data_IF_158370560399
#
_entry.id   IF_158370560399
#
_cell.length_a   1.000
_cell.length_b   1.000
_cell.length_c   1.000
_cell.angle_alpha   90.00
_cell.angle_beta   90.00
_cell.angle_gamma   90.00
#
_symmetry.space_group_name_H-M   'P 1'
#
loop_
_entity.id
_entity.type
_entity.pdbx_description
1 polymer ?
#
# COMPACT_ATOMS: atom_id res chain seq x y z
N UNK A 1 -17.68 -13.62 21.90
CA UNK A 1 -17.19 -13.26 23.24
C UNK A 1 -15.75 -12.83 23.22
N UNK A 2 -15.59 -11.10 23.39
CA UNK A 2 -14.06 -11.16 23.77
C UNK A 2 -13.11 -11.89 24.80
N UNK A 3 -11.92 -12.69 24.36
CA UNK A 3 -11.46 -13.24 25.62
C UNK A 3 -10.15 -12.55 25.97
N UNK A 4 -9.90 -11.12 25.47
CA UNK A 4 -8.85 -10.69 25.54
C UNK A 4 -8.74 -9.80 24.60
N UNK A 5 -7.78 -8.76 24.89
CA UNK A 5 -7.12 -7.28 24.03
C UNK A 5 -5.30 -7.25 24.01
N UNK A 6 -4.93 -6.01 23.32
CA UNK A 6 -3.98 -5.92 24.04
C UNK A 6 -3.63 -4.37 23.22
N UNK A 7 -3.15 -3.29 24.26
CA UNK A 7 -3.54 -1.65 24.19
C UNK A 7 -2.09 -1.71 23.73
N UNK A 8 -1.81 -0.81 22.78
CA UNK A 8 -0.74 -0.26 22.32
C UNK A 8 -0.09 0.95 22.75
N UNK A 9 -0.09 1.65 23.87
CA UNK A 9 -0.65 3.51 24.59
C UNK A 9 0.63 3.71 23.84
N UNK A 10 1.49 3.49 22.98
CA UNK A 10 2.40 4.32 22.18
C UNK A 10 2.04 4.69 20.65
N UNK A 11 0.91 3.78 20.31
CA UNK A 11 0.40 3.98 19.09
C UNK A 11 -0.20 5.41 18.16
N UNK A 12 -0.92 5.16 17.38
CA UNK A 12 -1.55 6.48 17.53
C UNK A 12 -2.35 6.73 15.58
N UNK A 13 -2.80 7.58 14.91
CA UNK A 13 -3.59 7.69 13.99
C UNK A 13 -2.93 8.80 13.02
N UNK A 14 -2.26 8.82 12.39
CA UNK A 14 -1.57 9.84 10.94
C UNK A 14 -2.75 10.58 10.15
N UNK A 15 -2.60 11.27 9.37
CA UNK A 15 -2.88 11.79 8.08
C UNK A 15 -2.19 11.48 7.00
N UNK A 16 -2.46 10.44 6.29
CA UNK A 16 -1.88 9.63 5.09
C UNK A 16 -1.21 11.12 4.29
N UNK A 17 -2.23 11.93 4.10
CA UNK A 17 -1.14 13.39 3.33
C UNK A 17 -0.11 13.73 3.67
N UNK A 18 -0.52 14.25 4.93
CA UNK A 18 0.03 14.91 5.59
C UNK A 18 1.64 14.15 6.22
N UNK A 19 1.42 13.07 6.38
CA UNK A 19 3.40 12.33 6.24
C UNK A 19 3.87 12.14 5.48
N UNK A 20 3.09 12.16 4.30
CA UNK A 20 3.69 12.12 2.50
C UNK A 20 4.25 13.16 2.33
N UNK A 21 3.59 14.34 2.59
CA UNK A 21 4.46 15.66 2.45
C UNK A 21 5.01 15.92 2.88
N UNK A 22 5.40 15.50 4.68
CA UNK A 22 6.16 15.91 5.30
C UNK A 22 7.64 15.07 4.85
N UNK A 23 7.40 13.79 4.69
CA UNK A 23 8.56 13.56 4.16
C UNK A 23 9.13 14.06 2.64
N UNK A 24 8.41 14.09 1.96
CA UNK A 24 8.62 14.71 0.95
C UNK A 24 9.64 15.83 1.14
N UNK A 25 8.58 17.56 2.26
CA UNK A 25 9.44 17.89 2.41
C UNK A 25 10.32 18.03 3.23
N UNK A 26 10.99 17.12 3.74
CA UNK A 26 12.28 16.43 4.65
C UNK A 26 13.02 16.23 3.58
N UNK A 27 12.98 15.20 2.60
CA UNK A 27 13.84 14.80 1.40
C UNK A 27 14.38 15.86 0.72
N UNK A 28 13.35 17.34 0.48
CA UNK A 28 13.82 18.14 -0.25
C UNK A 28 15.16 19.37 0.68
N UNK A 29 14.47 19.08 1.66
CA UNK A 29 15.80 20.01 2.52
C UNK A 29 16.56 19.57 2.89
N UNK A 30 17.50 18.30 2.68
CA UNK A 30 18.50 17.61 2.19
C UNK A 30 18.88 17.52 0.77
N UNK A 31 18.32 18.52 -0.02
CA UNK A 31 18.48 18.06 -1.56
C UNK A 31 18.43 17.42 -2.59
N UNK A 32 17.17 16.43 -1.85
CA UNK A 32 16.56 16.12 -3.23
C UNK A 32 14.98 16.36 -3.91
N UNK A 33 15.47 16.27 -5.39
CA UNK A 33 14.95 16.64 -6.57
C UNK A 33 13.70 15.60 -6.47
N UNK A 34 12.19 16.42 -6.57
CA UNK A 34 11.06 16.18 -6.53
C UNK A 34 10.55 16.58 -7.88
N UNK A 35 10.12 15.69 -9.05
CA UNK A 35 9.36 15.95 -10.14
C UNK A 35 8.07 15.14 -10.01
N UNK A 36 7.28 16.64 -10.16
CA UNK A 36 5.72 16.14 -10.04
C UNK A 36 5.56 15.76 -11.96
N UNK A 37 4.33 15.79 -11.79
CA UNK A 37 3.89 15.52 -13.40
C UNK A 37 4.58 14.89 -14.64
N UNK A 38 5.64 14.34 -13.91
CA UNK A 38 6.87 13.72 -14.85
C UNK A 38 6.69 12.53 -15.18
N UNK A 39 5.93 11.77 -15.35
CA UNK A 39 6.04 10.08 -15.75
C UNK A 39 7.06 9.52 -16.42
N UNK A 40 7.78 8.62 -16.42
CA UNK A 40 8.78 7.97 -16.47
C UNK A 40 8.02 7.12 -17.48
N UNK A 41 8.71 7.76 -18.75
CA UNK A 41 8.56 6.59 -20.28
C UNK A 41 9.13 5.18 -20.50
N UNK A 42 10.30 5.34 -20.09
CA UNK A 42 10.99 4.21 -19.96
C UNK A 42 11.96 3.85 -19.00
N UNK A 43 12.34 2.55 -18.65
CA UNK A 43 13.58 2.27 -17.71
C UNK A 43 14.66 1.79 -18.82
N UNK A 44 15.72 2.19 -18.68
CA UNK A 44 17.23 1.85 -19.67
C UNK A 44 17.67 1.32 -18.94
N UNK A 45 18.44 0.09 -19.57
CA UNK A 45 19.39 -0.94 -19.53
C UNK A 45 20.14 -1.43 -20.28
N UNK A 46 21.75 -1.37 -19.79
CA UNK A 46 22.93 -1.66 -20.36
C UNK A 46 23.69 -2.93 -19.39
N UNK A 47 24.04 -4.18 -20.69
CA UNK A 47 24.54 -4.48 -19.92
C UNK A 47 24.20 -5.77 -18.74
N UNK A 48 22.81 -5.68 -18.65
CA UNK A 48 21.76 -6.36 -17.65
C UNK A 48 21.84 -5.16 -16.30
N UNK A 49 22.65 -4.25 -16.32
CA UNK A 49 22.40 -2.69 -15.76
C UNK A 49 21.69 -1.79 -15.68
N UNK A 50 20.99 -1.18 -14.82
CA UNK A 50 20.31 -0.04 -14.86
C UNK A 50 21.29 1.01 -15.20
N UNK A 51 20.76 2.09 -16.69
CA UNK A 51 21.54 3.09 -17.51
C UNK A 51 20.94 4.24 -16.55
N UNK A 52 19.59 4.62 -16.45
CA UNK A 52 18.84 5.79 -16.75
C UNK A 52 17.67 5.42 -16.60
N UNK A 53 16.98 6.31 -17.08
CA UNK A 53 15.67 6.89 -17.18
C UNK A 53 14.89 7.43 -18.43
N UNK A 54 14.00 7.50 -19.07
CA UNK A 54 13.76 8.60 -19.86
C UNK A 54 11.87 9.01 -19.56
N UNK A 55 12.09 11.02 -19.62
CA UNK A 55 11.17 11.40 -18.94
C UNK A 55 11.25 12.34 -19.95
N UNK A 56 9.63 12.85 -20.73
CA UNK A 56 9.59 13.90 -22.12
C UNK A 56 10.65 13.91 -22.81
N UNK A 57 10.41 12.56 -23.45
CA UNK A 57 11.61 12.28 -24.58
C UNK A 57 12.96 12.51 -24.03
N UNK A 58 13.83 13.05 -23.06
CA UNK A 58 15.12 13.04 -22.91
C UNK A 58 15.41 11.93 -22.00
N UNK A 59 16.29 11.48 -21.77
CA UNK A 59 17.44 10.41 -21.19
C UNK A 59 18.28 11.03 -19.97
N UNK A 60 17.51 10.49 -18.73
CA UNK A 60 18.39 10.98 -17.64
C UNK A 60 19.04 9.70 -16.95
N UNK A 61 20.50 9.97 -16.80
CA UNK A 61 21.57 8.48 -16.46
C UNK A 61 21.01 8.39 -14.85
N UNK A 62 21.71 7.56 -14.75
CA UNK A 62 21.04 7.06 -13.54
C UNK A 62 21.82 5.62 -12.76
N UNK A 63 22.22 5.53 -11.93
CA UNK A 63 23.14 4.31 -11.24
C UNK A 63 22.07 3.20 -11.05
N UNK A 64 21.31 4.17 -10.03
CA UNK A 64 20.45 2.97 -9.19
C UNK A 64 18.47 3.63 -9.87
N UNK A 65 18.11 2.38 -9.50
CA UNK A 65 16.38 2.91 -9.71
C UNK A 65 15.54 2.03 -8.52
N UNK A 66 14.97 2.95 -7.89
CA UNK A 66 13.95 2.26 -6.63
C UNK A 66 12.40 2.72 -7.19
N UNK A 67 11.93 1.59 -7.90
CA UNK A 67 10.75 1.64 -8.25
C UNK A 67 9.58 1.34 -6.78
N UNK A 68 9.32 2.35 -6.75
CA UNK A 68 8.10 3.14 -5.55
C UNK A 68 6.45 3.20 -6.60
N UNK A 69 6.23 2.45 -6.95
CA UNK A 69 5.07 2.87 -7.92
C UNK A 69 3.86 2.47 -7.03
N UNK A 70 3.66 1.52 -6.22
CA UNK A 70 2.33 1.49 -5.34
C UNK A 70 2.28 0.30 -6.50
N UNK A 71 0.54 0.32 -6.99
CA UNK A 71 -0.15 -0.85 -7.54
C UNK A 71 0.23 -0.71 -8.99
N UNK A 72 1.39 0.40 -9.39
CA UNK A 72 1.75 0.48 -11.01
C UNK A 72 2.83 -0.36 -11.06
N UNK A 73 3.39 -0.96 -10.02
CA UNK A 73 5.12 -1.32 -9.65
C UNK A 73 5.37 -2.70 -10.94
N UNK A 74 3.81 -3.81 -10.70
CA UNK A 74 3.94 -4.77 -12.06
C UNK A 74 4.30 -4.51 -12.75
N UNK A 75 3.04 -3.18 -14.01
CA UNK A 75 2.94 -3.27 -14.84
C UNK A 75 4.31 -2.70 -15.41
N UNK A 76 5.15 -1.58 -14.40
CA UNK A 76 6.04 -0.59 -15.05
C UNK A 76 7.41 -1.83 -15.14
N UNK A 77 7.65 -2.57 -14.22
CA UNK A 77 8.70 -3.01 -14.07
C UNK A 77 8.61 -4.67 -15.16
N UNK A 78 7.18 -5.03 -15.88
CA UNK A 78 7.13 -6.10 -16.97
C UNK A 78 7.83 -5.67 -17.75
N UNK A 79 7.42 -4.18 -18.20
CA UNK A 79 8.18 -3.43 -19.72
C UNK A 79 9.78 -3.65 -19.97
N UNK A 80 10.40 -4.11 -18.88
CA UNK A 80 11.97 -4.48 -18.15
C UNK A 80 12.17 -6.20 -18.32
N UNK A 81 11.30 -6.89 -18.19
CA UNK A 81 11.37 -8.13 -18.17
C UNK A 81 11.37 -8.63 -16.29
N UNK A 82 11.38 -7.92 -15.64
CA UNK A 82 10.97 -7.76 -14.09
C UNK A 82 9.54 -8.49 -13.72
N UNK A 83 9.48 -9.56 -12.93
CA UNK A 83 9.06 -10.17 -12.32
C UNK A 83 8.50 -9.39 -10.73
N UNK A 84 7.70 -8.47 -10.49
CA UNK A 84 6.81 -7.81 -9.69
C UNK A 84 5.21 -8.32 -9.16
N UNK A 85 5.34 -9.69 -8.27
CA UNK A 85 3.59 -10.37 -7.95
C UNK A 85 3.29 -8.96 -6.89
N UNK A 86 2.51 -8.37 -7.54
CA UNK A 86 1.70 -7.43 -7.14
C UNK A 86 0.61 -7.23 -7.30
N UNK A 87 -1.22 -7.61 -6.88
CA UNK A 87 -2.32 -7.62 -7.32
C UNK A 87 -3.04 -6.54 -6.62
N UNK A 88 -3.70 -5.28 -7.16
CA UNK A 88 -4.69 -4.61 -6.96
C UNK A 88 -5.85 -5.38 -6.91
N UNK A 89 -6.69 -5.29 -5.30
CA UNK A 89 -7.72 -5.65 -4.96
C UNK A 89 -8.75 -4.52 -4.62
N UNK A 90 -10.07 -4.43 -4.67
CA UNK A 90 -10.89 -3.73 -4.07
C UNK A 90 -10.65 -3.88 -2.37
N UNK A 91 -10.64 -2.55 -1.68
CA UNK A 91 -10.59 -2.62 -0.23
C UNK A 91 -11.54 -1.28 0.31
N UNK A 92 -12.19 -1.69 0.85
CA UNK A 92 -13.80 -0.83 1.83
C UNK A 92 -13.58 -0.52 2.89
N UNK A 93 -13.93 0.88 2.93
CA UNK A 93 -14.37 1.03 4.18
C UNK A 93 -15.92 2.24 4.18
N UNK A 94 -16.07 2.17 5.38
CA UNK A 94 -17.53 3.20 5.52
C UNK A 94 -16.98 4.36 6.57
N UNK A 95 -17.45 5.86 6.53
CA UNK A 95 -17.89 6.66 7.31
C UNK A 95 -18.88 6.85 8.10
N UNK A 96 -19.17 7.09 9.11
CA UNK A 96 -20.79 6.98 10.12
C UNK A 96 -21.00 8.45 9.55
N UNK A 97 -21.99 9.46 10.06
CA UNK A 97 -22.37 10.39 10.54
C UNK A 97 -21.95 10.50 11.95
N UNK A 98 -21.76 12.10 12.16
CA UNK A 98 -21.34 11.87 13.22
C UNK A 98 -22.49 11.33 14.69
N UNK A 99 -21.56 11.02 15.75
CA UNK A 99 -22.01 10.14 16.69
C UNK A 99 -21.92 11.07 18.10
N UNK A 100 -22.92 11.06 18.71
CA UNK A 100 -22.90 12.07 19.76
C UNK A 100 -22.55 11.20 21.08
N UNK A 101 -21.86 12.36 21.97
CA UNK A 101 -20.60 12.00 23.29
C UNK A 101 -19.64 10.44 22.69
N UNK A 102 -19.14 10.33 21.24
CA UNK A 102 -17.79 9.89 21.09
C UNK A 102 -16.73 9.89 21.60
N UNK A 103 -16.14 8.71 22.32
CA UNK A 103 -14.68 9.77 22.31
C UNK A 103 -13.43 10.02 21.75
N UNK A 104 -12.98 11.31 22.02
CA UNK A 104 -12.00 11.52 20.69
C UNK A 104 -10.80 11.12 21.16
N UNK A 105 -10.79 9.72 22.31
CA UNK A 105 -9.70 9.50 22.41
C UNK A 105 -9.57 7.99 22.39
N UNK A 106 -10.40 7.37 21.73
CA UNK A 106 -10.09 6.25 21.20
C UNK A 106 -9.16 5.55 20.57
N UNK A 107 -8.63 4.49 21.14
CA UNK A 107 -7.48 3.94 20.08
C UNK A 107 -7.80 3.30 19.02
N UNK A 108 -7.20 3.16 18.19
CA UNK A 108 -7.80 2.41 16.96
C UNK A 108 -7.63 1.08 16.91
N UNK A 109 -8.84 0.17 16.55
CA UNK A 109 -8.98 -0.91 17.21
C UNK A 109 -8.88 -2.08 16.15
N UNK A 110 -8.36 -2.89 16.45
CA UNK A 110 -8.27 -3.89 15.29
C UNK A 110 -8.72 -5.42 15.35
N UNK A 111 -9.77 -5.95 15.10
CA UNK A 111 -10.33 -7.19 14.96
C UNK A 111 -10.05 -8.08 14.23
N UNK A 112 -9.06 -8.88 14.25
CA UNK A 112 -8.57 -9.85 13.58
C UNK A 112 -9.43 -10.72 13.13
N UNK A 113 -10.45 -11.71 14.25
CA UNK A 113 -11.17 -12.70 14.45
C UNK A 113 -12.27 -12.41 13.20
N UNK A 114 -12.95 -11.27 13.54
CA UNK A 114 -13.57 -10.66 12.29
C UNK A 114 -13.44 -9.27 11.05
N UNK A 115 -11.93 -9.53 10.98
CA UNK A 115 -11.44 -8.75 9.81
C UNK A 115 -11.32 -7.42 9.41
N UNK A 116 -12.21 -6.48 10.81
CA UNK A 116 -12.77 -5.24 10.76
C UNK A 116 -11.07 -4.75 11.50
N UNK A 117 -11.32 -3.32 11.26
CA UNK A 117 -10.83 -2.24 11.86
C UNK A 117 -11.57 -1.25 11.76
N UNK A 118 -11.04 -0.22 13.38
CA UNK A 118 -12.46 0.76 13.44
C UNK A 118 -11.46 2.45 14.27
N UNK A 119 -11.90 2.75 13.23
CA UNK A 119 -10.97 4.45 13.92
C UNK A 119 -12.32 5.47 13.96
N UNK A 120 -11.74 6.38 15.04
CA UNK A 120 -12.26 7.41 15.39
C UNK A 120 -11.78 8.23 14.48
N UNK A 121 -12.85 9.20 13.92
CA UNK A 121 -12.37 10.48 12.38
C UNK A 121 -13.84 11.48 12.95
N UNK A 122 -13.27 12.33 13.85
CA UNK A 122 -13.37 13.43 13.57
C UNK A 122 -15.09 13.75 14.38
N UNK A 123 -15.31 12.79 15.19
CA UNK A 123 -16.79 13.00 15.87
C UNK A 123 -17.47 11.67 15.23
N UNK A 124 -16.96 11.15 14.06
CA UNK A 124 -17.32 9.53 13.54
C UNK A 124 -17.06 8.57 14.10
N UNK A 125 -17.20 7.58 12.90
CA UNK A 125 -16.39 6.12 13.17
C UNK A 125 -16.15 5.79 11.66
N UNK A 126 -14.94 5.41 11.73
CA UNK A 126 -14.60 4.81 10.19
C UNK A 126 -14.07 3.49 10.61
N UNK A 127 -15.03 2.15 9.92
CA UNK A 127 -15.28 1.48 9.98
C UNK A 127 -14.99 0.67 8.93
N UNK A 128 -13.67 -0.36 8.78
CA UNK A 128 -12.81 -0.60 7.46
C UNK A 128 -12.49 -2.51 7.56
N UNK A 129 -12.63 -2.96 6.98
CA UNK A 129 -12.12 -4.89 6.64
C UNK A 129 -11.25 -5.03 5.50
N UNK A 130 -10.45 -6.11 6.52
CA UNK A 130 -9.27 -6.66 5.28
C UNK A 130 -10.44 -8.28 5.22
N UNK A 131 -10.76 -8.32 4.24
CA UNK A 131 -11.65 -9.57 3.89
C UNK A 131 -10.64 -10.75 3.65
N UNK A 132 -11.38 -11.98 4.01
CA UNK A 132 -10.50 -13.15 3.67
C UNK A 132 -10.33 -13.78 1.96
N UNK A 133 -11.32 -12.80 1.56
CA UNK A 133 -11.50 -12.89 0.07
C UNK A 133 -11.88 -12.09 -0.99
N UNK A 134 -10.44 -11.48 -1.15
CA UNK A 134 -10.97 -10.24 -2.07
C UNK A 134 -11.71 -10.29 -3.17
N UNK A 135 -11.43 -9.05 -3.92
CA UNK A 135 -12.20 -8.91 -4.64
C UNK A 135 -11.61 -8.29 -5.76
N UNK A 136 -10.69 -8.70 -7.12
CA UNK A 136 -9.98 -8.20 -8.05
C UNK A 136 -10.27 -6.73 -8.73
N UNK A 137 -9.33 -5.96 -8.04
CA UNK A 137 -9.62 -5.00 -9.16
C UNK A 137 -9.55 -4.40 -10.84
N UNK A 138 -10.35 -3.49 -11.11
CA UNK A 138 -9.84 -3.26 -12.56
C UNK A 138 -10.50 -4.56 -13.77
N UNK A 139 -11.13 -5.24 -13.53
CA UNK A 139 -11.69 -6.83 -14.05
C UNK A 139 -10.42 -7.69 -13.77
N UNK A 140 -10.78 -8.10 -14.40
CA UNK A 140 -10.30 -10.02 -14.18
C UNK A 140 -8.70 -9.45 -15.29
N UNK A 141 -8.37 -8.55 -15.74
CA UNK A 141 -7.04 -8.20 -16.61
C UNK A 141 -6.00 -7.76 -15.55
N UNK A 142 -6.43 -6.93 -14.07
CA UNK A 142 -5.53 -6.82 -13.02
C UNK A 142 -4.70 -5.95 -13.55
N UNK A 143 -4.56 -5.03 -14.74
CA UNK A 143 -4.03 -3.68 -15.25
C UNK A 143 -4.34 -2.78 -14.80
N UNK A 144 -3.88 -2.05 -13.82
CA UNK A 144 -4.19 -0.66 -13.76
C UNK A 144 -4.22 0.05 -14.50
N UNK A 145 -5.31 1.63 -14.67
CA UNK A 145 -5.09 2.21 -15.94
C UNK A 145 -4.06 3.19 -15.81
N UNK A 146 -3.20 3.20 -17.16
CA UNK A 146 -2.06 4.65 -16.46
C UNK A 146 -2.66 6.23 -16.45
N UNK A 147 -4.08 6.50 -16.76
CA UNK A 147 -4.83 7.78 -15.99
C UNK A 147 -5.65 7.65 -14.80
N UNK A 148 -5.74 6.41 -13.92
CA UNK A 148 -6.16 6.35 -12.83
C UNK A 148 -5.69 6.81 -12.03
N UNK A 149 -6.37 7.93 -11.11
CA UNK A 149 -6.10 9.29 -10.67
C UNK A 149 -7.39 8.84 -9.80
N UNK A 150 -7.31 9.37 -8.07
CA UNK A 150 -8.56 8.82 -7.17
C UNK A 150 -9.90 8.70 -7.52
N UNK A 151 -9.89 7.37 -8.50
CA UNK A 151 -10.80 7.01 -8.37
C UNK A 151 -11.51 5.89 -7.56
N UNK A 152 -12.93 6.03 -7.22
CA UNK A 152 -13.68 4.74 -6.48
C UNK A 152 -13.99 4.00 -7.04
N UNK A 153 -14.31 2.52 -6.74
CA UNK A 153 -15.13 1.49 -7.15
C UNK A 153 -17.06 1.83 -7.08
N UNK A 154 -17.46 1.45 -7.49
CA UNK A 154 -19.18 1.18 -6.87
C UNK A 154 -18.96 0.54 -5.82
N UNK A 155 -19.48 1.14 -4.96
CA UNK A 155 -20.27 0.50 -3.51
C UNK A 155 -21.01 -1.13 -3.74
N UNK A 156 -20.30 -1.83 -2.79
CA UNK A 156 -20.75 -3.34 -2.89
C UNK A 156 -20.91 -3.56 -1.37
N UNK A 157 -22.20 -3.49 -1.39
CA UNK A 157 -22.71 -3.50 0.24
C UNK A 157 -22.64 -4.75 0.71
N UNK A 158 -23.23 -5.65 -0.45
CA UNK A 158 -23.69 -6.84 -0.15
C UNK A 158 -22.42 -7.82 0.27
N UNK A 159 -21.02 -6.93 -0.25
CA UNK A 159 -19.78 -7.45 0.16
C UNK A 159 -19.17 -6.93 1.12
N UNK A 160 -20.00 -5.98 2.03
CA UNK A 160 -18.90 -5.54 3.17
C UNK A 160 -20.94 -5.78 4.33
N UNK A 161 -21.41 -6.08 4.55
CA UNK A 161 -23.05 -6.23 5.15
C UNK A 161 -22.02 -7.17 6.56
N UNK A 162 -21.35 -8.42 6.14
CA UNK A 162 -21.29 -9.40 6.52
C UNK A 162 -20.11 -8.80 8.28
N UNK A 163 -19.31 -8.34 7.58
CA UNK A 163 -18.45 -7.46 8.60
C UNK A 163 -19.11 -6.22 8.81
N UNK A 164 -19.71 -6.08 8.43
CA UNK A 164 -20.56 -4.14 8.91
C UNK A 164 -21.52 -5.06 10.00
N UNK A 165 -22.01 -6.34 10.01
CA UNK A 165 -22.67 -6.44 11.62
C UNK A 165 -21.93 -7.54 12.36
N UNK A 166 -20.64 -7.48 11.99
CA UNK A 166 -19.33 -8.22 13.16
C UNK A 166 -18.88 -6.97 14.13
N UNK A 167 -18.80 -5.76 12.91
CA UNK A 167 -18.58 -4.28 13.95
C UNK A 167 -19.85 -3.88 14.44
N UNK A 168 -20.72 -3.86 14.79
CA UNK A 168 -21.79 -3.83 15.04
C UNK A 168 -21.82 -4.61 16.38
N UNK A 169 -21.50 -5.74 16.42
CA UNK A 169 -21.47 -6.82 17.62
C UNK A 169 -20.69 -6.38 18.35
N UNK A 170 -19.52 -5.83 18.36
CA UNK A 170 -18.09 -5.33 18.71
C UNK A 170 -18.40 -3.66 19.49
N UNK A 171 -18.70 -3.38 18.60
CA UNK A 171 -19.39 -1.24 18.90
C UNK A 171 -21.06 -0.90 18.61
N UNK A 172 -21.89 -1.56 19.40
CA UNK A 172 -23.09 -1.26 19.37
C UNK A 172 -23.59 -0.19 19.10
N UNK A 173 -22.76 1.48 18.96
CA UNK A 173 -23.31 2.34 18.82
C UNK A 173 -23.52 2.63 17.25
N UNK A 174 -22.91 1.54 16.34
CA UNK A 174 -22.85 1.89 15.20
C UNK A 174 -24.39 1.30 14.15
N UNK A 175 -25.11 0.40 15.30
CA UNK A 175 -26.40 0.20 14.94
C UNK A 175 -27.24 0.88 14.96
N UNK A 176 -27.05 2.56 15.12
CA UNK A 176 -28.08 3.61 15.30
C UNK A 176 -27.59 4.39 14.25
N UNK A 177 -26.13 4.37 14.12
CA UNK A 177 -25.10 5.63 12.96
C UNK A 177 -25.51 5.51 11.49
N UNK A 178 -26.04 6.39 10.78
CA UNK A 178 -26.57 6.15 9.78
C UNK A 178 -24.97 5.97 8.73
N UNK A 179 -24.99 6.20 7.85
CA UNK A 179 -23.46 5.70 6.81
C UNK A 179 -23.62 6.91 6.32
N UNK A 180 -22.41 8.09 6.26
CA UNK A 180 -22.58 9.38 5.30
C UNK A 180 -21.44 8.81 4.33
N UNK A 181 -20.63 8.29 4.60
CA UNK A 181 -19.72 7.48 2.70
C UNK A 181 -19.47 6.20 3.10
N UNK A 182 -19.52 5.62 1.81
CA UNK A 182 -19.30 4.40 1.82
C UNK A 182 -17.78 4.48 0.02
N UNK A 183 -17.00 3.88 0.71
CA UNK A 183 -15.34 3.90 -0.11
C UNK A 183 -15.23 2.54 -0.39
N UNK A 184 -15.49 2.38 -1.94
CA UNK A 184 -14.36 1.30 -2.65
C UNK A 184 -13.60 1.54 -3.42
N UNK A 185 -12.03 1.68 -2.75
CA UNK A 185 -10.84 2.04 -3.69
C UNK A 185 -9.78 0.47 -4.24
N UNK A 186 -8.65 1.21 -4.94
CA UNK A 186 -8.16 0.05 -5.03
C UNK A 186 -6.79 -0.13 -4.31
N UNK A 187 -6.14 -1.63 -3.34
CA UNK A 187 -5.36 -1.33 -2.41
C UNK A 187 -4.28 -2.42 -3.31
N UNK A 188 -2.52 -2.68 -3.01
CA UNK A 188 -2.41 -3.45 -3.63
C UNK A 188 -1.54 -4.38 -2.77
N UNK A 189 -1.67 -5.95 -2.94
CA UNK A 189 -1.52 -6.92 -2.38
C UNK A 189 -0.24 -7.69 -2.80
N UNK A 190 0.34 -8.53 -1.95
CA UNK A 190 1.14 -9.56 -2.23
C UNK A 190 0.71 -10.99 -2.12
N UNK A 191 1.57 -12.29 -2.67
CA UNK A 191 0.53 -13.19 -2.40
C UNK A 191 0.37 -13.71 -1.01
N UNK A 192 2.05 -13.30 -0.48
CA UNK A 192 2.13 -13.74 1.07
C UNK A 192 1.86 -12.17 2.03
N UNK A 193 1.01 -11.61 1.72
CA UNK A 193 0.54 -10.25 2.49
C UNK A 193 2.06 -9.34 3.03
N UNK A 194 3.35 -9.70 2.49
CA UNK A 194 4.12 -8.91 2.83
C UNK A 194 5.20 -7.93 1.99
N UNK A 195 5.44 -7.23 2.82
CA UNK A 195 6.14 -5.96 1.74
C UNK A 195 7.22 -6.77 0.76
N UNK A 196 7.01 -6.23 -0.50
CA UNK A 196 8.38 -5.93 -1.81
C UNK A 196 9.34 -5.20 -1.36
N UNK A 197 10.82 -5.83 -1.10
CA UNK A 197 12.10 -4.67 -1.15
C UNK A 197 13.25 -5.38 -1.75
N UNK A 198 13.69 -4.86 -2.07
CA UNK A 198 15.43 -4.86 -2.51
C UNK A 198 15.53 -5.03 -4.10
N UNK A 199 16.65 -5.71 -4.14
CA UNK A 199 17.15 -5.31 -5.84
C UNK A 199 16.74 -6.74 -6.00
N UNK A 200 16.45 -6.74 -7.12
CA UNK A 200 15.29 -7.39 -8.31
C UNK A 200 16.86 -8.82 -9.09
N UNK A 201 16.58 -9.89 -9.17
CA UNK A 201 17.42 -10.78 -10.00
C UNK A 201 17.76 -10.27 -10.87
N UNK A 202 16.62 -9.77 -11.60
CA UNK A 202 16.84 -9.94 -13.22
C UNK A 202 17.86 -8.26 -13.88
N UNK A 203 17.85 -7.73 -13.34
CA UNK A 203 18.31 -6.69 -13.69
C UNK A 203 19.31 -5.84 -12.27
N UNK A 204 20.80 -5.28 -12.53
CA UNK A 204 21.40 -5.30 -11.04
C UNK A 204 21.06 -3.94 -11.40
N UNK A 205 21.32 -3.14 -9.71
CA UNK A 205 20.99 -1.85 -9.33
C UNK A 205 19.51 -1.22 -9.92
N UNK A 206 18.50 -2.71 -9.96
CA UNK A 206 16.77 -2.10 -9.97
C UNK A 206 16.22 -2.78 -8.72
N UNK A 207 15.82 -1.90 -7.84
CA UNK A 207 15.40 -1.69 -6.61
C UNK A 207 13.61 -1.89 -6.61
N UNK A 208 12.87 -2.35 -6.36
CA UNK A 208 11.86 -2.22 -5.44
C UNK A 208 11.45 -1.73 -4.10
N UNK A 209 10.52 -1.33 -3.98
CA UNK A 209 9.79 -1.08 -3.11
C UNK A 209 8.33 -0.69 -2.74
N UNK A 210 7.81 -1.62 -2.86
CA UNK A 210 6.17 -1.94 -2.84
C UNK A 210 5.53 -2.94 -2.63
N UNK A 211 4.35 -2.91 -2.31
CA UNK A 211 3.41 -4.01 -2.07
C UNK A 211 3.56 -3.87 -0.67
N UNK A 212 3.20 -3.11 -0.18
CA UNK A 212 3.23 -2.77 1.32
C UNK A 212 1.99 -3.02 2.21
N UNK A 213 0.83 -3.98 1.54
CA UNK A 213 -0.16 -4.23 2.00
C UNK A 213 -1.36 -3.72 3.02
N UNK A 214 -1.57 -2.50 2.65
CA UNK A 214 -2.06 -1.23 3.77
C UNK A 214 -1.39 -0.67 4.84
N UNK A 215 -0.47 -0.77 4.95
CA UNK A 215 0.58 -0.91 6.17
C UNK A 215 1.73 0.31 5.69
N UNK A 216 1.00 0.93 4.58
CA UNK A 216 2.45 1.81 4.16
C UNK A 216 2.43 2.91 4.69
N UNK A 217 1.94 3.84 6.01
CA UNK A 217 1.96 4.69 6.76
C UNK A 217 2.47 4.52 7.75
N UNK A 218 2.42 3.49 8.02
CA UNK A 218 3.12 2.87 9.43
C UNK A 218 4.53 2.69 9.29
N UNK A 219 4.84 1.80 7.78
CA UNK A 219 5.56 1.24 7.37
C UNK A 219 7.05 2.20 6.33
N UNK A 220 6.44 3.03 6.05
CA UNK A 220 7.22 3.75 4.90
C UNK A 220 8.27 4.42 5.48
N UNK A 221 8.46 4.96 6.59
CA UNK A 221 9.85 5.34 6.95
C UNK A 221 10.60 4.35 6.77
N UNK A 222 10.31 3.01 7.57
CA UNK A 222 11.37 2.27 7.93
C UNK A 222 11.53 1.15 6.43
N UNK A 223 10.67 1.07 5.93
CA UNK A 223 11.28 0.49 4.05
C UNK A 223 11.95 1.33 3.58
N UNK A 224 11.93 2.48 3.59
CA UNK A 224 12.51 4.17 2.84
C UNK A 224 13.87 4.02 3.72
N UNK A 225 14.69 4.07 4.38
CA UNK A 225 15.40 3.63 5.46
C UNK A 225 16.18 2.59 5.39
N UNK A 226 15.97 0.90 5.39
CA UNK A 226 15.99 -0.11 4.82
C UNK A 226 16.71 0.08 3.46
N UNK A 227 15.94 0.42 2.06
CA UNK A 227 16.41 0.50 1.17
C UNK A 227 17.01 1.62 0.78
N UNK A 228 17.80 2.73 1.63
CA UNK A 228 18.73 3.76 1.34
C UNK A 228 20.06 3.31 1.84
N UNK A 229 19.76 2.35 3.05
CA UNK A 229 21.18 1.84 3.50
C UNK A 229 21.58 0.62 2.89
N UNK A 230 20.42 -0.05 2.14
CA UNK A 230 20.84 -1.13 1.40
C UNK A 230 21.54 -0.61 -0.07
N UNK A 231 21.01 0.76 -0.36
CA UNK A 231 22.07 1.30 -1.84
C UNK A 231 23.40 2.03 -1.41
N UNK A 232 23.21 2.31 -0.37
CA UNK A 232 24.91 3.13 0.43
C UNK A 232 25.77 2.00 0.53
N UNK A 233 25.42 0.75 1.37
CA UNK A 233 26.27 0.34 1.57
C UNK A 233 26.65 -1.13 0.77
N UNK A 234 25.76 -1.65 0.09
CA UNK A 234 25.55 -2.57 -0.57
C UNK A 234 24.37 -4.14 0.24
N UNK A 235 24.97 -3.51 1.95
CA UNK A 235 24.28 -4.81 2.29
C UNK A 235 23.02 -4.51 3.19
N UNK A 236 22.34 -5.21 4.08
CA UNK A 236 21.71 -4.83 4.78
C UNK A 236 22.28 -5.53 6.07
N UNK A 237 21.94 -5.03 7.02
CA UNK A 237 22.18 -5.66 8.67
C UNK A 237 20.86 -5.99 9.66
N UNK A 238 19.84 -5.87 8.91
CA UNK A 238 18.82 -6.52 9.27
C UNK A 238 17.81 -7.50 8.88
N UNK A 239 17.75 -8.41 9.30
CA UNK A 239 16.70 -9.67 9.00
C UNK A 239 15.42 -9.38 7.92
N UNK A 240 15.81 -9.24 6.70
CA UNK A 240 14.77 -8.59 6.01
C UNK A 240 13.90 -10.17 5.01
N UNK A 241 14.73 -10.76 5.28
CA UNK A 241 14.01 -12.12 4.45
C UNK A 241 12.86 -12.54 3.74
N UNK A 242 12.39 -12.48 4.72
CA UNK A 242 10.33 -12.13 4.46
C UNK A 242 9.87 -11.07 3.43
N UNK A 243 10.84 -10.38 3.04
CA UNK A 243 10.48 -8.44 2.75
C UNK A 243 11.42 -8.93 1.07
N UNK A 244 12.40 -9.36 0.64
CA UNK A 244 12.94 -9.93 0.03
C UNK A 244 12.45 -10.16 -1.04
N UNK A 245 12.48 -9.60 -2.64
CA UNK A 245 11.35 -9.70 -3.59
C UNK A 245 12.31 -11.16 -4.13
N UNK A 246 13.14 -11.58 -3.84
CA UNK A 246 13.94 -12.88 -4.58
C UNK A 246 13.40 -14.04 -3.54
N UNK A 247 12.45 -13.88 -2.63
CA UNK A 247 11.37 -14.77 -1.83
C UNK A 247 10.69 -15.34 -3.26
N UNK A 248 10.33 -14.37 -4.30
CA UNK A 248 9.50 -15.06 -5.51
C UNK A 248 10.00 -15.11 -6.46
N UNK A 249 9.55 -16.14 -6.95
CA UNK A 249 9.54 -16.62 -8.85
C UNK A 249 8.99 -15.80 -9.92
N UNK A 250 9.65 -15.97 -10.81
CA UNK A 250 8.96 -15.38 -12.01
C UNK A 250 6.86 -15.84 -12.32
N UNK A 251 7.35 -17.15 -12.00
CA UNK A 251 5.44 -18.01 -11.98
C UNK A 251 4.37 -17.04 -10.72
N UNK A 252 5.63 -16.55 -9.63
CA UNK A 252 4.37 -15.54 -8.84
C UNK A 252 3.95 -14.42 -9.29
N UNK A 253 4.34 -14.01 -10.48
CA UNK A 253 3.15 -13.13 -11.41
C UNK A 253 2.49 -13.53 -11.85
N UNK A 254 1.77 -14.02 -12.24
CA UNK A 254 1.46 -15.18 -13.56
C UNK A 254 -0.19 -14.74 -12.89
N UNK A 255 -1.39 -14.36 -13.74
CA UNK A 255 -2.39 -14.00 -12.98
C UNK A 255 -3.12 -15.52 -12.54
N UNK A 256 -2.87 -16.59 -13.44
CA UNK A 256 -3.10 -17.92 -12.85
C UNK A 256 -2.76 -18.39 -11.63
N UNK A 257 -1.40 -17.58 -11.01
CA UNK A 257 -1.38 -18.32 -9.81
C UNK A 257 -1.48 -17.16 -8.59
N UNK A 258 -2.15 -16.18 -8.98
CA UNK A 258 -2.38 -15.27 -8.40
C UNK A 258 -4.17 -15.61 -8.13
#
# INVERSE_FOLDING_TARGET
>A
EVIGGILMPGDGAADPSGVTHMLAKGARMEGAQIFEKSPVEEILTKDGKISGVKVNGQKIDCEYIVLASGMWSRQIAERVGVSVPLYPAEHFYIITEPIENLSKTLPVIRDFDNSTYIKEDAGKILVGIFEKKSIPAFNKTNIVPEDFSFGEFPENFEHFEPYLASAIKRFPVLEKAGIRKFFAGPESFTPDTNTLLGEVPEIKNFFVCCGLNSIGIGSGGGVGKVTAEWLMTGHINQDIFCYDIKRFQKFHSELGFI
#
